data_IF_122034181584
#
_entry.id   IF_122034181584
#
_cell.length_a   1.000
_cell.length_b   1.000
_cell.length_c   1.000
_cell.angle_alpha   90.00
_cell.angle_beta   90.00
_cell.angle_gamma   90.00
#
_symmetry.space_group_name_H-M   'P 1'
#
loop_
_entity.id
_entity.type
_entity.pdbx_description
1 polymer ?
#
# COMPACT_ATOMS: atom_id res chain seq x y z
N UNK A 1 -25.45 -31.24 -5.97
CA UNK A 1 -23.71 -30.67 -4.93
C UNK A 1 -24.92 -30.78 -3.87
N UNK A 2 -24.70 -30.55 -2.47
CA UNK A 2 -25.49 -31.22 -1.30
C UNK A 2 -25.59 -29.42 -0.65
N UNK A 3 -26.64 -29.08 -0.58
CA UNK A 3 -26.78 -27.73 0.09
C UNK A 3 -25.59 -27.39 0.79
N UNK A 4 -25.19 -28.21 2.15
CA UNK A 4 -24.12 -28.29 2.72
C UNK A 4 -22.94 -28.05 2.14
N UNK A 5 -22.70 -28.14 1.11
CA UNK A 5 -21.54 -28.07 0.54
C UNK A 5 -21.45 -26.78 0.16
N UNK A 6 -22.16 -26.00 -1.10
CA UNK A 6 -22.85 -24.38 -0.92
C UNK A 6 -22.80 -23.94 -0.37
N UNK A 7 -23.38 -24.16 1.17
CA UNK A 7 -23.18 -22.77 2.44
C UNK A 7 -21.49 -23.02 3.03
N UNK A 8 -20.80 -23.69 2.65
CA UNK A 8 -19.32 -23.95 3.14
C UNK A 8 -18.46 -22.91 2.02
N UNK A 9 -19.09 -23.52 0.96
CA UNK A 9 -18.28 -22.68 -0.43
C UNK A 9 -18.31 -21.01 -0.07
N UNK A 10 -19.84 -20.40 0.31
CA UNK A 10 -20.19 -19.29 0.63
C UNK A 10 -19.87 -18.51 1.54
N UNK A 11 -19.63 -19.56 2.92
CA UNK A 11 -18.58 -19.13 3.99
C UNK A 11 -17.48 -19.00 3.90
N UNK A 12 -16.73 -19.46 3.03
CA UNK A 12 -15.01 -19.48 3.07
C UNK A 12 -15.12 -17.99 1.99
N UNK A 13 -15.75 -17.96 1.11
CA UNK A 13 -16.01 -17.21 0.27
C UNK A 13 -15.79 -15.48 0.98
N UNK A 14 -16.89 -15.58 1.72
CA UNK A 14 -16.98 -14.14 2.70
C UNK A 14 -16.08 -14.55 4.00
N UNK A 15 -15.27 -15.62 4.29
CA UNK A 15 -14.18 -15.06 4.77
C UNK A 15 -12.88 -14.37 4.21
N UNK A 16 -12.98 -15.23 3.20
CA UNK A 16 -11.59 -14.66 2.34
C UNK A 16 -11.62 -13.28 2.57
N UNK A 17 -13.26 -13.02 1.78
CA UNK A 17 -13.24 -10.98 1.73
C UNK A 17 -13.38 -10.42 2.87
N UNK A 18 -13.57 -10.88 3.82
CA UNK A 18 -13.52 -10.29 5.26
C UNK A 18 -11.92 -10.21 5.71
N UNK A 19 -11.63 -11.05 5.38
CA UNK A 19 -9.85 -11.14 5.92
C UNK A 19 -9.67 -9.75 4.86
N UNK A 20 -9.76 -10.04 3.86
CA UNK A 20 -8.88 -8.63 2.69
C UNK A 20 -9.67 -7.15 3.52
N UNK A 21 -10.72 -7.31 3.77
CA UNK A 21 -11.18 -6.26 4.54
C UNK A 21 -10.28 -5.47 6.22
N UNK A 22 -10.12 -6.47 6.85
CA UNK A 22 -9.81 -6.51 7.83
C UNK A 22 -8.08 -6.44 7.84
N UNK A 23 -7.67 -6.76 6.40
CA UNK A 23 -5.74 -6.27 6.35
C UNK A 23 -5.63 -4.73 5.67
N UNK A 24 -6.96 -4.30 4.89
CA UNK A 24 -6.89 -3.04 4.73
C UNK A 24 -7.36 -1.98 5.58
N UNK A 25 -7.86 -2.91 6.57
CA UNK A 25 -8.11 -1.16 8.15
C UNK A 25 -7.20 -1.17 9.15
N UNK A 26 -6.69 -2.79 8.76
CA UNK A 26 -5.40 -2.58 9.91
C UNK A 26 -4.41 -1.67 9.78
N UNK A 27 -4.31 -1.68 8.28
CA UNK A 27 -3.18 -0.03 7.85
C UNK A 27 -3.65 1.47 7.45
N UNK A 28 -4.91 1.15 8.70
CA UNK A 28 -5.06 2.99 8.62
C UNK A 28 -4.70 3.10 10.18
N UNK A 29 -3.93 4.23 10.43
CA UNK A 29 -3.14 4.22 12.01
C UNK A 29 -4.30 4.95 12.81
N UNK A 30 -3.89 5.05 14.29
CA UNK A 30 -4.68 5.21 15.15
C UNK A 30 -4.83 7.14 15.09
N UNK A 31 -6.40 7.54 15.57
CA UNK A 31 -6.22 8.95 16.31
C UNK A 31 -5.47 9.73 17.05
N UNK A 32 -4.38 9.23 17.63
CA UNK A 32 -3.49 9.79 18.66
C UNK A 32 -2.44 10.31 17.77
N UNK A 33 -1.71 8.94 17.18
CA UNK A 33 -0.73 8.84 16.12
C UNK A 33 -1.08 10.02 15.02
N UNK A 34 -2.28 10.38 14.52
CA UNK A 34 -2.84 11.26 13.39
C UNK A 34 -2.12 13.15 14.26
N UNK A 35 -3.03 13.15 15.51
CA UNK A 35 -2.63 14.48 16.37
C UNK A 35 -1.32 14.85 16.31
N UNK A 36 -0.10 13.59 16.47
CA UNK A 36 1.86 14.04 16.57
C UNK A 36 1.93 14.01 15.61
N UNK A 37 1.82 13.30 14.54
CA UNK A 37 2.00 13.35 13.02
C UNK A 37 1.68 14.95 12.85
N UNK A 38 0.07 15.22 12.88
CA UNK A 38 -0.04 16.79 12.57
C UNK A 38 0.70 17.77 13.41
N UNK A 39 1.09 17.59 14.48
CA UNK A 39 1.87 18.61 15.55
C UNK A 39 3.19 18.95 14.69
N UNK A 40 3.53 17.55 14.51
CA UNK A 40 5.32 17.65 13.77
C UNK A 40 5.19 18.13 12.76
N UNK A 41 4.48 17.77 11.83
CA UNK A 41 4.22 18.36 10.03
C UNK A 41 4.07 19.44 10.12
N UNK A 42 3.24 20.22 11.09
CA UNK A 42 2.98 21.95 10.94
C UNK A 42 4.40 22.61 11.83
N UNK A 43 5.01 22.11 12.89
CA UNK A 43 6.32 22.54 13.69
C UNK A 43 7.39 22.52 11.98
N UNK A 44 7.50 21.30 11.80
CA UNK A 44 8.24 21.30 10.76
C UNK A 44 8.47 22.46 9.26
N UNK A 45 6.96 22.14 9.45
CA UNK A 45 6.80 22.99 7.65
C UNK A 45 6.88 24.60 8.29
N UNK A 46 6.72 25.22 9.14
CA UNK A 46 7.09 26.21 9.69
C UNK A 46 7.97 26.75 9.80
N UNK A 47 9.07 25.81 10.50
CA UNK A 47 10.39 25.98 10.47
C UNK A 47 11.32 25.91 9.00
N UNK A 48 10.96 25.50 8.44
CA UNK A 48 11.46 25.66 6.69
C UNK A 48 11.00 26.68 6.18
N UNK A 49 10.39 27.80 6.46
CA UNK A 49 10.12 29.06 6.07
C UNK A 49 10.78 30.02 7.18
N UNK A 50 11.56 29.75 8.14
CA UNK A 50 11.77 30.40 8.89
C UNK A 50 12.67 31.37 8.73
N UNK A 51 13.84 32.07 9.08
CA UNK A 51 14.78 32.86 9.03
C UNK A 51 15.23 32.77 10.07
N UNK A 52 16.62 32.34 10.71
CA UNK A 52 17.76 31.71 9.76
C UNK A 52 17.11 30.28 9.47
N UNK A 53 17.50 30.09 8.16
CA UNK A 53 17.32 28.48 7.25
C UNK A 53 17.81 27.83 8.62
N UNK A 54 17.13 26.38 8.71
CA UNK A 54 17.58 25.41 9.16
C UNK A 54 18.64 25.15 8.18
N UNK A 55 19.67 24.14 9.47
CA UNK A 55 20.76 23.40 9.15
C UNK A 55 20.51 22.54 8.01
N UNK A 56 20.84 21.71 6.79
CA UNK A 56 20.84 20.60 5.69
C UNK A 56 20.51 19.77 6.95
N UNK A 57 21.05 19.32 7.87
CA UNK A 57 20.89 18.22 8.37
C UNK A 57 19.44 18.37 9.21
N UNK A 58 19.16 18.69 9.73
CA UNK A 58 17.90 19.22 10.36
C UNK A 58 16.82 19.10 9.54
N UNK A 59 16.88 19.88 7.99
CA UNK A 59 15.64 19.68 7.00
C UNK A 59 15.27 17.92 6.52
N UNK A 60 16.97 16.96 6.35
CA UNK A 60 16.56 15.66 6.29
C UNK A 60 16.38 15.14 7.17
N UNK A 61 16.70 14.65 8.26
CA UNK A 61 15.87 14.81 9.43
C UNK A 61 14.17 15.05 9.64
N UNK A 62 13.90 16.37 9.83
CA UNK A 62 12.35 16.45 9.65
C UNK A 62 12.00 15.82 8.43
N UNK A 63 12.44 15.61 7.47
CA UNK A 63 11.49 14.99 6.15
C UNK A 63 11.40 13.33 6.58
N UNK A 64 12.74 12.73 7.16
CA UNK A 64 12.35 11.27 7.64
C UNK A 64 11.03 10.91 8.53
N UNK A 65 11.59 11.84 9.52
CA UNK A 65 10.41 11.99 10.43
C UNK A 65 8.57 12.01 9.77
N UNK A 66 8.96 12.99 8.84
CA UNK A 66 7.24 13.23 8.31
C UNK A 66 6.76 11.79 7.43
N UNK A 67 8.09 11.74 6.75
CA UNK A 67 7.75 10.27 6.29
C UNK A 67 7.45 9.24 6.86
N UNK A 68 7.90 9.12 7.94
CA UNK A 68 8.24 7.68 9.26
C UNK A 68 9.08 7.07 8.54
N UNK A 69 10.29 6.56 7.79
CA UNK A 69 11.20 6.09 7.38
C UNK A 69 12.72 6.68 6.86
N UNK A 70 13.63 6.28 6.94
CA UNK A 70 14.60 6.78 6.49
C UNK A 70 15.38 6.31 5.21
N UNK A 71 14.43 5.41 4.51
CA UNK A 71 14.79 4.38 3.14
C UNK A 71 14.37 5.25 2.05
N UNK A 72 13.76 6.68 2.31
CA UNK A 72 13.64 7.51 1.14
C UNK A 72 14.70 8.50 0.79
N UNK A 73 15.14 9.23 -0.06
CA UNK A 73 16.09 9.77 0.17
C UNK A 73 15.07 11.61 -0.15
N UNK A 74 15.45 12.26 1.20
CA UNK A 74 15.00 13.62 1.80
C UNK A 74 14.35 14.31 0.15
N UNK A 75 15.28 14.33 -0.59
CA UNK A 75 14.45 15.26 -1.71
C UNK A 75 13.25 14.93 -2.58
N UNK A 76 12.95 12.97 -2.64
CA UNK A 76 12.31 12.57 -3.14
C UNK A 76 10.70 12.97 -1.68
N UNK A 77 10.69 12.81 -0.21
CA UNK A 77 9.75 13.23 0.23
C UNK A 77 9.91 15.15 0.19
N UNK A 78 10.67 15.46 -0.31
CA UNK A 78 10.25 17.44 -0.27
C UNK A 78 9.30 17.28 -1.87
N UNK A 79 10.03 16.22 -2.66
CA UNK A 79 8.92 16.34 -3.92
C UNK A 79 7.70 15.73 -4.13
N UNK A 80 7.36 14.66 -3.29
CA UNK A 80 6.30 14.09 -2.67
C UNK A 80 5.33 14.77 -2.14
N UNK A 81 5.89 15.64 -1.24
CA UNK A 81 4.91 16.89 -0.28
C UNK A 81 4.58 17.98 -1.44
N UNK A 82 5.20 18.30 -2.29
CA UNK A 82 4.75 19.19 -3.40
C UNK A 82 3.67 19.16 -4.29
N UNK A 83 3.08 17.25 -4.02
CA UNK A 83 2.44 17.05 -5.11
C UNK A 83 0.53 17.15 -4.23
N UNK A 84 -0.52 17.05 -5.07
CA UNK A 84 -2.11 17.35 -4.27
C UNK A 84 -1.95 15.95 -4.18
N UNK A 85 -1.85 16.20 -2.32
CA UNK A 85 -3.07 15.08 -1.40
C UNK A 85 -1.36 14.45 -1.03
N UNK A 86 -0.29 15.22 -0.18
CA UNK A 86 1.10 14.71 -0.38
C UNK A 86 0.83 13.86 0.94
N UNK A 87 -0.33 13.63 2.01
CA UNK A 87 -0.04 12.48 2.75
C UNK A 87 -0.21 10.53 2.09
N UNK A 88 -1.03 10.96 1.43
CA UNK A 88 -1.74 10.30 0.48
C UNK A 88 -0.48 9.47 -0.36
N UNK A 89 0.09 10.68 -0.95
CA UNK A 89 1.44 10.48 -1.97
C UNK A 89 2.39 9.53 -1.30
N UNK A 90 2.78 10.03 -0.22
CA UNK A 90 3.82 9.61 0.80
C UNK A 90 3.64 7.81 1.50
N UNK A 91 1.79 7.98 2.00
CA UNK A 91 1.98 6.49 1.86
C UNK A 91 2.06 5.56 0.84
N UNK A 92 1.30 6.16 -0.36
CA UNK A 92 1.74 5.37 -1.33
C UNK A 92 3.05 5.26 -1.99
N UNK A 93 3.30 5.75 -1.92
CA UNK A 93 5.30 6.00 -2.20
C UNK A 93 6.10 5.24 -1.44
N UNK A 94 5.94 5.46 0.08
CA UNK A 94 6.67 4.11 0.75
C UNK A 94 6.29 2.91 0.48
N UNK A 95 4.92 2.40 0.77
CA UNK A 95 4.45 0.84 0.37
C UNK A 95 5.47 0.31 -1.07
N UNK A 96 5.17 1.52 -1.92
CA UNK A 96 5.18 1.08 -3.23
C UNK A 96 7.15 0.58 -4.12
N UNK A 97 7.32 1.65 -2.79
CA UNK A 97 8.83 1.95 -3.69
C UNK A 97 9.13 1.13 -4.35
N UNK A 98 9.29 -0.18 -4.13
CA UNK A 98 10.02 -1.12 -4.91
C UNK A 98 9.60 -1.70 -6.50
N UNK A 99 8.75 -0.85 -6.78
CA UNK A 99 7.90 -0.95 -8.26
C UNK A 99 8.44 0.93 -9.10
N UNK A 100 8.67 1.66 -8.38
CA UNK A 100 9.21 3.08 -8.91
C UNK A 100 10.75 3.18 -8.91
N UNK A 101 11.03 3.79 -10.01
CA UNK A 101 12.29 4.36 -9.93
C UNK A 101 12.41 5.23 -9.46
N UNK A 102 13.11 6.00 -8.81
CA UNK A 102 14.20 7.02 -8.13
C UNK A 102 14.30 8.36 -9.10
N UNK A 103 14.05 9.49 -7.84
CA UNK A 103 14.25 10.74 -8.71
C UNK A 103 15.25 11.01 -9.34
N UNK A 104 16.51 10.61 -9.30
CA UNK A 104 17.98 10.98 -9.63
C UNK A 104 18.31 10.32 -10.72
N UNK A 105 17.59 9.28 -11.22
CA UNK A 105 18.54 8.62 -12.74
C UNK A 105 18.05 9.02 -13.84
N UNK A 106 17.15 9.86 -14.08
CA UNK A 106 16.28 10.03 -15.30
C UNK A 106 16.04 11.56 -15.12
N UNK A 107 16.46 13.00 -15.66
CA UNK A 107 15.76 14.21 -15.88
C UNK A 107 14.65 14.52 -15.84
N UNK A 108 13.72 13.39 -15.94
CA UNK A 108 12.21 13.89 -14.83
C UNK A 108 12.10 14.07 -13.76
N UNK A 109 11.31 15.21 -13.01
CA UNK A 109 11.01 15.30 -11.82
C UNK A 109 9.60 15.12 -11.75
N UNK A 110 9.37 13.83 -12.31
CA UNK A 110 8.50 12.94 -11.97
C UNK A 110 8.86 11.34 -11.57
N UNK A 111 7.91 10.96 -10.73
CA UNK A 111 7.95 9.44 -10.30
C UNK A 111 7.33 8.62 -11.31
N UNK A 112 8.25 7.53 -12.15
CA UNK A 112 7.97 6.76 -13.01
C UNK A 112 7.90 5.78 -11.98
N UNK A 113 7.31 4.06 -12.79
CA UNK A 113 7.65 2.97 -13.15
C UNK A 113 8.97 2.60 -12.85
N UNK A 114 9.96 1.85 -12.35
CA UNK A 114 11.06 0.80 -12.47
C UNK A 114 10.82 0.30 -13.94
N UNK A 115 11.91 -0.17 -14.57
CA UNK A 115 11.87 -0.77 -15.85
C UNK A 115 10.99 -1.80 -15.90
N UNK A 116 11.10 -2.92 -14.89
CA UNK A 116 10.39 -4.15 -15.41
C UNK A 116 9.14 -4.23 -14.98
N UNK A 117 8.15 -2.95 -14.78
CA UNK A 117 7.01 -2.28 -14.38
C UNK A 117 6.30 -1.13 -15.57
N UNK A 118 7.14 -0.47 -16.37
CA UNK A 118 7.40 0.47 -16.93
C UNK A 118 5.81 0.15 -18.04
N UNK A 119 5.90 -1.37 -18.49
CA UNK A 119 4.40 -1.84 -19.25
C UNK A 119 3.70 -1.96 -18.61
N UNK A 120 2.37 -1.38 -18.89
CA UNK A 120 1.03 -1.60 -18.54
C UNK A 120 0.72 -3.26 -18.46
N UNK A 121 0.84 -4.00 -19.44
CA UNK A 121 0.73 -5.24 -19.17
C UNK A 121 1.20 -5.87 -18.33
N UNK A 122 2.53 -5.86 -18.13
CA UNK A 122 3.51 -5.97 -17.28
C UNK A 122 2.83 -5.77 -15.74
N UNK A 123 2.18 -5.19 -15.57
CA UNK A 123 1.62 -4.50 -14.01
C UNK A 123 0.20 -5.47 -13.75
N UNK A 124 -0.45 -5.61 -15.14
CA UNK A 124 -1.85 -6.17 -15.27
C UNK A 124 -1.73 -7.49 -14.64
N UNK A 125 -0.54 -8.24 -15.57
CA UNK A 125 -0.33 -9.39 -15.27
C UNK A 125 -0.35 -9.99 -13.96
N UNK A 126 0.87 -9.13 -13.60
CA UNK A 126 1.14 -9.55 -12.07
C UNK A 126 0.18 -9.53 -11.16
N UNK A 127 -0.80 -8.03 -10.78
CA UNK A 127 -2.07 -7.93 -10.38
C UNK A 127 -2.90 -8.79 -10.40
N UNK A 128 -3.57 -9.70 -11.82
CA UNK A 128 -4.22 -10.99 -11.49
C UNK A 128 -3.38 -11.96 -10.94
N UNK A 129 -2.02 -12.13 -11.36
CA UNK A 129 -1.27 -13.16 -10.48
C UNK A 129 -1.66 -13.29 -9.09
N UNK A 130 -1.39 -12.24 -8.83
CA UNK A 130 -1.30 -11.82 -7.02
C UNK A 130 -3.04 -12.16 -7.01
N UNK A 131 -3.82 -11.68 -7.31
CA UNK A 131 -5.19 -12.20 -7.45
C UNK A 131 -5.22 -13.56 -7.18
N UNK A 132 -5.06 -14.25 -8.10
CA UNK A 132 -5.27 -15.60 -8.36
C UNK A 132 -4.37 -16.55 -7.16
N UNK A 133 -2.93 -15.87 -6.40
CA UNK A 133 -2.48 -16.70 -5.70
C UNK A 133 -3.27 -16.53 -4.37
N UNK A 134 -3.96 -15.34 -4.61
CA UNK A 134 -4.33 -14.96 -2.98
C UNK A 134 -5.92 -15.64 -2.60
N UNK A 135 -6.31 -15.70 -3.88
CA UNK A 135 -7.96 -16.63 -3.77
C UNK A 135 -7.61 -18.23 -3.64
N UNK A 136 -6.42 -18.92 -4.39
CA UNK A 136 -5.83 -20.31 -4.10
C UNK A 136 -5.14 -20.59 -2.68
N UNK A 137 -4.66 -19.63 -2.57
CA UNK A 137 -4.22 -19.68 -1.24
C UNK A 137 -5.05 -19.39 0.16
N UNK A 138 -5.89 -18.56 -0.23
CA UNK A 138 -7.27 -18.41 0.67
C UNK A 138 -8.40 -20.05 0.74
N UNK A 139 -8.25 -20.83 -0.07
CA UNK A 139 -9.10 -21.88 -0.73
C UNK A 139 -8.03 -23.06 0.00
N UNK A 140 -7.21 -22.74 -0.41
CA UNK A 140 -5.81 -24.10 0.18
C UNK A 140 -5.80 -23.96 2.29
N UNK A 141 -5.83 -22.85 2.03
CA UNK A 141 -6.08 -22.75 3.88
C UNK A 141 -7.42 -23.33 4.60
N UNK A 142 -8.33 -22.73 3.94
CA UNK A 142 -9.51 -23.52 4.40
C UNK A 142 -9.90 -25.41 3.92
N UNK A 143 -8.98 -25.58 2.77
CA UNK A 143 -9.30 -27.07 2.49
C UNK A 143 -9.28 -27.85 3.40
N UNK A 144 -8.72 -28.39 5.00
CA UNK A 144 -9.19 -28.99 5.91
C UNK A 144 -11.03 -28.91 6.81
N UNK A 145 -11.21 -27.91 6.29
CA UNK A 145 -12.64 -27.64 6.18
C UNK A 145 -13.53 -27.62 5.10
N UNK A 146 -13.23 -27.51 3.90
CA UNK A 146 -13.73 -28.05 2.41
C UNK A 146 -14.01 -29.44 2.70
N UNK A 147 -12.95 -30.36 2.71
CA UNK A 147 -12.55 -31.32 2.31
C UNK A 147 -12.92 -32.24 3.54
N UNK A 148 -13.55 -32.32 4.78
CA UNK A 148 -13.61 -32.81 5.69
C UNK A 148 -14.76 -33.71 5.73
N UNK A 149 -15.72 -33.07 4.95
CA UNK A 149 -16.97 -34.47 4.27
C UNK A 149 -16.40 -35.35 3.55
N UNK A 150 -15.42 -34.79 2.22
CA UNK A 150 -15.44 -35.50 1.24
C UNK A 150 -14.21 -36.54 1.84
N UNK A 151 -13.28 -36.68 3.04
CA UNK A 151 -12.11 -37.95 3.29
C UNK A 151 -12.79 -38.46 4.64
N UNK A 152 -13.83 -38.21 5.26
CA UNK A 152 -14.80 -38.71 6.59
C UNK A 152 -13.75 -38.75 7.40
N UNK A 153 -13.00 -37.26 7.89
CA UNK A 153 -11.67 -36.99 8.56
C UNK A 153 -12.69 -36.25 10.06
N UNK A 154 -12.10 -36.92 11.10
CA UNK A 154 -12.64 -36.68 12.36
C UNK A 154 -12.38 -35.18 12.75
N UNK A 155 -12.91 -34.76 13.28
CA UNK A 155 -12.77 -32.75 13.67
C UNK A 155 -11.34 -32.58 14.28
N UNK A 156 -10.68 -33.47 14.99
CA UNK A 156 -9.45 -33.50 15.36
C UNK A 156 -8.49 -33.24 14.13
N UNK A 157 -8.39 -34.10 13.60
CA UNK A 157 -7.83 -34.08 12.15
C UNK A 157 -7.54 -32.70 11.69
N UNK A 158 -9.04 -32.51 11.17
CA UNK A 158 -9.41 -30.99 10.60
C UNK A 158 -9.05 -30.09 11.32
N UNK A 159 -9.20 -29.91 12.75
CA UNK A 159 -8.02 -28.82 13.38
C UNK A 159 -6.54 -29.13 13.51
N UNK A 160 -6.07 -30.20 13.49
CA UNK A 160 -4.87 -30.15 13.46
C UNK A 160 -4.26 -29.81 11.97
N UNK A 161 -5.01 -29.93 10.57
CA UNK A 161 -4.40 -29.75 9.68
C UNK A 161 -4.46 -28.00 9.44
N UNK A 162 -6.17 -27.93 9.81
CA UNK A 162 -6.31 -25.97 9.77
C UNK A 162 -5.27 -25.72 10.77
N UNK A 163 -4.63 -25.95 11.68
CA UNK A 163 -3.26 -25.16 12.81
C UNK A 163 -1.89 -25.04 11.61
N UNK A 164 -1.83 -25.67 10.23
CA UNK A 164 -0.73 -25.85 9.43
C UNK A 164 -1.22 -25.23 8.31
N UNK A 165 -2.40 -25.13 7.92
CA UNK A 165 -2.73 -24.91 6.33
C UNK A 165 -2.92 -23.42 6.69
N UNK A 166 -3.57 -22.83 7.58
CA UNK A 166 -4.13 -21.67 7.87
C UNK A 166 -2.54 -20.13 8.01
N UNK A 167 -1.84 -20.59 8.72
CA UNK A 167 -0.65 -20.21 9.02
C UNK A 167 0.62 -20.23 7.62
N UNK A 168 0.71 -20.96 7.02
CA UNK A 168 1.34 -21.27 6.03
C UNK A 168 0.78 -20.59 4.56
N UNK A 169 -0.72 -21.31 4.11
CA UNK A 169 -1.31 -20.47 3.06
C UNK A 169 -1.93 -18.96 3.64
N UNK A 170 -2.82 -18.92 4.16
CA UNK A 170 -3.25 -18.02 4.56
C UNK A 170 -2.04 -16.77 4.84
N UNK A 171 -0.39 -16.29 5.44
CA UNK A 171 0.27 -15.65 4.63
C UNK A 171 0.65 -16.05 3.40
N UNK A 172 1.36 -16.73 2.76
CA UNK A 172 0.97 -16.73 1.46
C UNK A 172 -0.10 -15.60 0.69
N UNK A 173 -1.26 -15.98 0.73
CA UNK A 173 -2.53 -15.06 0.84
C UNK A 173 -1.90 -13.53 1.34
N UNK A 174 -1.75 -13.52 1.98
CA UNK A 174 -2.09 -12.07 2.45
C UNK A 174 -0.67 -11.21 2.01
N UNK A 175 0.56 -12.14 1.60
CA UNK A 175 1.48 -11.37 1.18
C UNK A 175 1.12 -10.99 -0.52
N UNK A 176 0.69 -11.93 -1.18
CA UNK A 176 0.19 -11.67 -2.33
C UNK A 176 -0.92 -10.39 -2.32
N UNK A 177 -2.07 -10.60 -1.43
CA UNK A 177 -2.67 -9.29 -1.48
C UNK A 177 -2.11 -7.85 -1.50
N UNK A 178 -1.31 -8.40 -0.48
CA UNK A 178 -0.25 -7.14 0.17
C UNK A 178 0.96 -6.17 -0.83
N UNK A 179 1.06 -7.64 -2.36
CA UNK A 179 2.00 -7.27 -3.72
C UNK A 179 0.63 -6.55 -4.12
N UNK A 180 -0.52 -7.25 -4.33
CA UNK A 180 -1.18 -6.76 -5.66
C UNK A 180 -1.84 -4.89 -4.52
N UNK A 181 -1.93 -4.85 -3.89
CA UNK A 181 -2.18 -3.62 -3.33
C UNK A 181 -0.96 -2.37 -3.22
N UNK A 182 0.32 -3.31 -3.58
CA UNK A 182 1.39 -2.30 -3.48
C UNK A 182 1.81 -1.80 -5.27
N UNK A 183 1.01 -2.34 -5.95
CA UNK A 183 1.30 -1.94 -7.67
C UNK A 183 0.00 -1.39 -7.83
N UNK A 184 -1.20 -1.25 -7.51
CA UNK A 184 -2.39 -0.64 -7.72
C UNK A 184 -1.80 0.89 -7.20
N UNK A 185 -1.11 0.95 -5.27
CA UNK A 185 -0.59 2.14 -5.05
C UNK A 185 0.43 3.01 -6.25
N UNK A 186 1.54 1.75 -6.58
CA UNK A 186 1.98 2.58 -7.62
C UNK A 186 1.49 3.75 -8.83
N UNK A 187 0.51 2.49 -9.50
CA UNK A 187 -0.08 2.80 -10.42
C UNK A 187 -1.07 4.38 -9.91
N UNK A 188 -1.86 4.72 -8.99
CA UNK A 188 -2.48 5.28 -8.36
C UNK A 188 -1.72 6.50 -8.32
N UNK A 189 -0.19 6.42 -7.69
CA UNK A 189 0.75 7.57 -7.36
C UNK A 189 0.79 8.06 -8.70
N UNK A 190 1.62 7.39 -9.73
CA UNK A 190 1.93 7.68 -10.97
C UNK A 190 0.96 8.31 -11.97
N UNK A 191 -0.51 8.10 -11.21
CA UNK A 191 -1.45 9.05 -12.82
C UNK A 191 -1.75 10.31 -11.94
N UNK A 192 -1.54 10.47 -10.44
CA UNK A 192 -1.82 11.16 -9.66
C UNK A 192 -1.01 12.72 -9.46
N UNK A 193 0.26 12.41 -10.23
CA UNK A 193 1.33 13.58 -9.44
C UNK A 193 0.82 15.36 -10.37
N UNK A 194 -0.27 15.52 -9.98
CA UNK A 194 -1.08 17.00 -10.20
C UNK A 194 0.09 17.64 -9.09
N UNK A 195 0.98 18.51 -9.26
CA UNK A 195 1.65 19.66 -8.31
C UNK A 195 0.28 20.49 -7.69
N UNK A 196 0.63 20.96 -6.36
CA UNK A 196 -0.17 22.00 -5.59
C UNK A 196 0.03 23.06 -6.87
N UNK A 197 -0.76 23.39 -7.80
CA UNK A 197 -0.83 24.43 -8.53
C UNK A 197 -1.34 25.52 -7.17
N UNK A 198 -0.44 26.85 -6.90
CA UNK A 198 -1.02 28.00 -6.55
C UNK A 198 -1.40 28.62 -7.93
N UNK A 199 -3.01 28.67 -8.56
CA UNK A 199 -3.55 29.10 -9.41
C UNK A 199 -3.33 30.54 -9.39
N UNK A 200 -2.32 31.25 -9.36
CA UNK A 200 -1.97 32.77 -9.76
C UNK A 200 -2.32 32.93 -11.04
N UNK A 201 -3.58 33.53 -11.11
CA UNK A 201 -4.00 33.94 -12.54
C UNK A 201 -3.28 35.48 -12.12
N UNK A 202 -2.33 35.80 -13.08
CA UNK A 202 -2.11 37.03 -12.96
C UNK A 202 -2.82 37.56 -14.19
N UNK A 203 -3.79 38.35 -13.83
CA UNK A 203 -4.94 39.25 -14.41
C UNK A 203 -3.68 40.44 -14.55
N UNK A 204 -3.55 40.23 -16.32
CA UNK A 204 -2.49 41.39 -17.06
C UNK A 204 -4.05 42.59 -17.34
N UNK A 205 -3.41 43.18 -15.86
CA UNK A 205 -3.97 45.05 -16.67
C UNK A 205 -3.54 45.05 -18.04
N UNK A 206 -4.01 45.32 -18.55
CA UNK A 206 -4.09 46.18 -19.38
C UNK A 206 -3.93 47.35 -19.81
N UNK A 207 -2.87 48.38 -19.94
CA UNK A 207 -2.77 49.53 -19.64
C UNK A 207 -3.60 50.61 -20.33
#
# INVERSE_FOLDING_TARGET
>A
MEIETTVKIITVIFGIIGAAKVIFDLSAGSKVKLRDEYRFAKEFLRDLTQEPKLHPLAIEKGYYAVAGTASIKSKEIEYILSLENPGRCLKDYTLSRKYLEHLGENESTKIDFANKYKKPWARTWRKAAYIIIYVLGGFTAMSPFLLQQLLNSETKQVLIFSAITIPTFGFFAFDSLRSFIKIYRAESLVENQNKHTKLILVERRSA
#
